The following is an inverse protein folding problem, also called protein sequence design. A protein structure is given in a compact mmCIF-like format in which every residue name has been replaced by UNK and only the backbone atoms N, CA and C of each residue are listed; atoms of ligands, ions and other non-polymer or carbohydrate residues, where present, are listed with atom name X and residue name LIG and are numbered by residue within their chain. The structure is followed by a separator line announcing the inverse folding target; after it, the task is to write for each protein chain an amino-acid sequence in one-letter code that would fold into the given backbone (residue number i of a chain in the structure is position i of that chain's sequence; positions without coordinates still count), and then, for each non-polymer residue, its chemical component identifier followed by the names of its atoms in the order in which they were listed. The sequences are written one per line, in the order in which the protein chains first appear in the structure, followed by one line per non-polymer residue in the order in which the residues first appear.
data_IF_524650610113
#
_entry.id   IF_524650610113
#
_cell.length_a   1.000
_cell.length_b   1.000
_cell.length_c   1.000
_cell.angle_alpha   90.00
_cell.angle_beta   90.00
_cell.angle_gamma   90.00
#
_symmetry.space_group_name_H-M   'P 1'
#
loop_
_entity.id
_entity.type
_entity.pdbx_description
1 polymer ?
#
# COMPACT_ATOMS: atom_id res chain seq x y z
N UNK A 1 -16.03 -5.97 17.40
CA UNK A 1 -16.53 -5.07 16.56
C UNK A 1 -18.11 -5.46 16.98
N UNK A 2 -19.04 -4.67 16.79
CA UNK A 2 -20.19 -4.83 17.34
C UNK A 2 -21.38 -5.25 15.99
N UNK A 3 -21.00 -4.69 15.03
CA UNK A 3 -20.96 -4.79 13.74
C UNK A 3 -20.21 -4.20 12.29
N UNK A 4 -20.63 -4.79 11.34
CA UNK A 4 -19.56 -4.30 10.06
C UNK A 4 -19.02 -2.62 9.87
N UNK A 5 -20.24 -1.77 9.99
CA UNK A 5 -20.17 -0.61 10.32
C UNK A 5 -18.81 0.11 10.92
N UNK A 6 -18.74 -0.41 12.30
CA UNK A 6 -17.76 -0.50 13.26
C UNK A 6 -15.71 -0.89 12.71
N UNK A 7 -16.13 -2.03 12.46
CA UNK A 7 -15.04 -2.79 11.50
C UNK A 7 -14.71 -1.71 9.96
N UNK A 8 -15.49 -1.53 9.37
CA UNK A 8 -15.32 -0.42 8.49
C UNK A 8 -14.47 0.86 9.05
N UNK A 9 -14.79 1.51 10.06
CA UNK A 9 -14.57 2.37 10.14
C UNK A 9 -13.13 2.35 10.91
N UNK A 10 -12.56 1.29 11.52
CA UNK A 10 -11.89 1.03 12.14
C UNK A 10 -10.15 0.79 11.11
N UNK A 11 -10.91 -0.40 9.96
CA UNK A 11 -9.83 -0.66 8.74
C UNK A 11 -9.66 0.78 7.72
N UNK A 12 -10.48 1.34 7.79
CA UNK A 12 -10.29 2.49 6.73
C UNK A 12 -9.27 3.56 6.93
N UNK A 13 -9.14 4.00 8.16
CA UNK A 13 -8.15 4.47 8.24
C UNK A 13 -6.62 3.90 8.65
N UNK A 14 -6.88 2.13 9.03
CA UNK A 14 -4.99 1.89 8.96
C UNK A 14 -5.01 1.88 7.65
N UNK A 15 -5.71 1.00 6.70
CA UNK A 15 -5.47 0.66 5.70
C UNK A 15 -4.77 1.83 4.61
N UNK A 16 -5.57 3.26 4.66
CA UNK A 16 -5.65 4.38 3.89
C UNK A 16 -4.68 5.22 4.66
N UNK A 17 -3.99 4.77 6.00
CA UNK A 17 -2.76 5.98 6.41
C UNK A 17 -2.13 5.07 6.67
N UNK A 18 -1.66 4.26 8.10
CA UNK A 18 -0.36 3.27 8.62
C UNK A 18 0.15 2.07 6.94
N UNK A 19 -1.00 1.57 6.85
CA UNK A 19 -0.50 0.48 5.91
C UNK A 19 0.30 1.11 4.68
N UNK A 20 -0.82 1.70 3.87
CA UNK A 20 -0.06 2.11 2.60
C UNK A 20 1.06 3.07 2.28
N UNK A 21 1.14 3.50 3.61
CA UNK A 21 1.77 4.90 3.62
C UNK A 21 3.06 4.38 4.62
N UNK A 22 2.91 4.18 5.87
CA UNK A 22 4.36 4.08 7.07
C UNK A 22 4.78 2.71 7.00
N UNK A 23 3.99 1.55 6.52
CA UNK A 23 4.06 0.28 7.15
C UNK A 23 5.24 -0.70 6.30
N UNK A 24 6.70 -0.52 6.82
CA UNK A 24 7.54 -1.09 6.21
C UNK A 24 7.71 -2.78 5.71
N UNK A 25 7.77 -2.85 4.35
CA UNK A 25 7.12 -4.19 4.02
C UNK A 25 8.75 -5.03 3.74
N UNK A 26 8.66 -6.14 4.44
CA UNK A 26 10.31 -6.59 4.73
C UNK A 26 10.35 -7.31 3.15
N UNK A 27 8.81 -7.95 2.62
CA UNK A 27 8.93 -8.62 1.12
C UNK A 27 9.29 -7.11 0.25
N UNK A 28 9.12 -5.83 0.37
CA UNK A 28 9.03 -4.71 -0.81
C UNK A 28 10.26 -4.03 -0.55
N UNK A 29 11.08 -5.09 0.36
CA UNK A 29 12.78 -4.41 0.38
C UNK A 29 12.72 -3.41 1.38
N UNK A 30 11.73 -3.15 2.19
CA UNK A 30 11.47 -2.32 3.57
C UNK A 30 10.33 -1.01 2.61
N UNK A 31 10.20 -0.89 1.95
CA UNK A 31 9.58 0.29 0.78
C UNK A 31 7.90 -0.03 1.77
N UNK A 32 7.36 0.98 1.48
CA UNK A 32 5.53 0.99 2.08
C UNK A 32 5.20 0.63 0.88
N UNK A 33 3.89 0.16 0.38
CA UNK A 33 3.41 -0.24 -0.22
C UNK A 33 2.92 0.50 -1.49
N UNK A 34 3.02 2.32 -1.10
CA UNK A 34 2.65 2.71 -2.18
C UNK A 34 4.07 3.41 -2.97
N UNK A 35 5.05 3.33 -2.00
CA UNK A 35 6.45 3.34 -2.55
C UNK A 35 6.65 2.19 -3.81
N UNK A 36 6.30 0.84 -3.70
CA UNK A 36 6.58 -0.36 -4.22
C UNK A 36 5.51 0.05 -5.57
N UNK A 37 4.40 0.03 -5.10
CA UNK A 37 3.38 0.27 -6.57
C UNK A 37 3.89 1.10 -7.08
N UNK A 38 4.55 2.89 -7.07
CA UNK A 38 5.30 3.80 -7.93
C UNK A 38 5.94 2.99 -8.57
N UNK A 39 7.06 2.60 -7.87
CA UNK A 39 8.23 1.68 -8.78
C UNK A 39 8.17 1.04 -9.88
N UNK A 40 7.25 -0.15 -9.25
CA UNK A 40 6.67 -0.96 -10.46
C UNK A 40 5.80 -0.35 -11.42
N UNK A 41 4.97 1.02 -11.30
CA UNK A 41 4.69 1.09 -12.58
C UNK A 41 6.05 1.97 -13.17
N UNK A 42 6.49 2.62 -12.79
CA UNK A 42 7.63 2.88 -13.31
C UNK A 42 8.77 2.50 -14.21
N UNK A 43 8.86 0.93 -13.45
CA UNK A 43 9.15 -0.10 -13.97
C UNK A 43 8.99 -0.50 -15.35
N UNK A 44 7.23 -1.13 -15.53
CA UNK A 44 6.82 -1.05 -16.58
C UNK A 44 6.75 -0.04 -17.57
N UNK A 45 6.64 1.00 -17.49
CA UNK A 45 6.42 1.97 -18.40
C UNK A 45 7.98 1.99 -19.18
N UNK A 46 9.18 2.03 -18.35
CA UNK A 46 10.78 1.59 -19.05
C UNK A 46 10.77 0.99 -20.08
N UNK A 47 9.65 -0.69 -19.40
CA UNK A 47 10.00 -1.55 -20.36
C UNK A 47 9.24 -1.92 -21.34
N UNK A 48 8.36 -0.83 -21.80
CA UNK A 48 7.06 -0.60 -22.65
C UNK A 48 7.92 -0.16 -23.41
N UNK A 49 8.54 0.75 -23.69
CA UNK A 49 9.73 1.71 -24.42
C UNK A 49 11.03 1.19 -24.79
N UNK A 50 11.15 0.15 -24.57
CA UNK A 50 12.45 -0.50 -24.69
C UNK A 50 11.87 -1.96 -26.13
#
# INVERSE_FOLDING_TARGET
YLDIHDAIRDITPYLGGYYNHDRPHSFNGGLSPVEYEKQWEEAKNVSSIS
#
